data_IF_449819044085
#
_entry.id   IF_449819044085
#
_cell.length_a   1.000
_cell.length_b   1.000
_cell.length_c   1.000
_cell.angle_alpha   90.00
_cell.angle_beta   90.00
_cell.angle_gamma   90.00
#
_symmetry.space_group_name_H-M   'P 1'
#
loop_
_entity.id
_entity.type
_entity.pdbx_description
1 polymer ?
#
# COMPACT_ATOMS: atom_id res chain seq x y z
N UNK A 1 -3.23 -8.67 4.64
CA UNK A 1 -3.68 -8.59 3.26
C UNK A 1 -3.18 -7.53 2.53
N UNK A 2 -3.81 -5.69 3.22
CA UNK A 2 -2.77 -4.89 2.60
C UNK A 2 -1.60 -4.67 2.17
N UNK A 3 -0.48 -4.80 3.35
CA UNK A 3 0.81 -5.02 3.39
C UNK A 3 1.25 -5.72 2.18
N UNK A 4 1.07 -7.02 2.44
CA UNK A 4 1.47 -8.29 1.07
C UNK A 4 1.00 -7.36 -0.30
N UNK A 5 0.06 -6.98 -0.46
CA UNK A 5 -0.26 -6.58 -1.40
C UNK A 5 0.28 -5.57 -2.35
N UNK A 6 0.37 -4.38 -1.18
CA UNK A 6 1.69 -3.60 -1.73
C UNK A 6 2.79 -3.69 -2.02
N UNK A 7 3.55 -4.96 -1.29
CA UNK A 7 4.85 -5.58 -1.24
C UNK A 7 5.04 -6.08 -2.72
N UNK A 8 3.43 -7.12 -3.66
CA UNK A 8 3.63 -7.44 -4.58
C UNK A 8 4.05 -6.40 -5.85
N UNK A 9 3.59 -5.17 -5.72
CA UNK A 9 4.06 -3.96 -6.45
C UNK A 9 5.10 -3.28 -6.37
N UNK A 10 5.49 -3.15 -5.01
CA UNK A 10 6.85 -2.66 -4.89
C UNK A 10 7.91 -3.69 -5.53
N UNK A 11 7.80 -4.71 -5.81
CA UNK A 11 8.83 -5.73 -6.02
C UNK A 11 9.08 -5.30 -7.42
N UNK A 12 8.29 -4.41 -8.18
CA UNK A 12 8.59 -3.65 -9.56
C UNK A 12 10.36 -2.51 -9.63
N UNK A 13 10.35 -2.17 -8.42
CA UNK A 13 11.04 -0.97 -8.43
C UNK A 13 12.66 -1.61 -8.69
N UNK A 14 13.47 -2.75 -8.64
CA UNK A 14 14.37 -3.11 -9.52
C UNK A 14 14.24 -3.24 -10.98
N UNK A 15 12.91 -3.53 -11.62
CA UNK A 15 12.57 -3.46 -12.46
C UNK A 15 12.56 -2.02 -13.64
N UNK A 16 12.08 -1.04 -13.07
CA UNK A 16 11.63 -0.07 -13.35
C UNK A 16 13.39 0.73 -13.11
N UNK A 17 14.23 0.73 -12.33
CA UNK A 17 15.56 1.49 -12.09
C UNK A 17 16.59 0.76 -13.29
N UNK A 18 16.07 -0.51 -13.22
CA UNK A 18 17.07 -0.82 -14.68
C UNK A 18 16.46 0.06 -15.44
N UNK A 19 15.28 -0.10 -16.04
CA UNK A 19 14.90 0.16 -17.21
C UNK A 19 15.40 1.70 -17.38
N UNK A 20 15.17 2.39 -16.26
CA UNK A 20 15.77 4.15 -16.40
C UNK A 20 16.89 4.38 -16.15
N UNK A 21 18.14 3.31 -16.11
CA UNK A 21 19.34 3.35 -15.94
C UNK A 21 20.21 2.71 -17.56
N UNK A 22 19.14 2.14 -17.84
CA UNK A 22 19.55 1.70 -19.53
C UNK A 22 19.26 2.59 -20.56
N UNK A 23 18.39 3.86 -20.11
CA UNK A 23 17.70 4.97 -20.61
C UNK A 23 16.51 4.36 -21.88
N UNK A 24 16.40 3.30 -21.67
CA UNK A 24 15.09 2.80 -21.99
C UNK A 24 13.65 3.52 -21.63
N UNK A 25 13.67 4.44 -21.86
CA UNK A 25 12.07 5.74 -21.25
C UNK A 25 11.03 4.69 -21.96
N UNK A 26 10.74 4.59 -23.02
CA UNK A 26 9.55 3.74 -23.43
C UNK A 26 9.40 2.46 -23.12
N UNK A 27 10.45 1.79 -22.79
CA UNK A 27 10.05 0.41 -21.89
C UNK A 27 9.90 1.17 -20.17
N UNK A 28 10.18 1.50 -19.81
CA UNK A 28 9.40 2.27 -18.60
C UNK A 28 7.94 2.22 -18.54
N UNK A 29 7.70 3.49 -19.57
CA UNK A 29 5.97 3.79 -19.84
C UNK A 29 5.38 2.22 -20.24
N UNK A 30 6.31 0.66 -20.92
CA UNK A 30 5.84 0.01 -21.50
C UNK A 30 4.85 -0.90 -20.05
N UNK A 31 6.49 -0.81 -19.58
CA UNK A 31 5.98 -1.60 -18.35
C UNK A 31 5.47 -1.21 -16.82
N UNK A 32 5.22 0.69 -16.70
CA UNK A 32 4.02 0.51 -15.82
C UNK A 32 2.88 0.37 -16.39
N UNK A 33 2.33 0.49 -17.48
CA UNK A 33 1.21 0.30 -18.23
C UNK A 33 1.01 -1.39 -18.10
N UNK A 34 1.65 -2.47 -18.21
CA UNK A 34 1.51 -3.57 -18.07
C UNK A 34 1.81 -3.88 -16.40
N UNK A 35 2.03 -3.11 -15.75
CA UNK A 35 1.77 -3.54 -13.93
C UNK A 35 0.20 -2.76 -13.49
N UNK A 36 -0.28 -2.24 -14.32
CA UNK A 36 -2.05 -1.89 -14.07
C UNK A 36 -2.86 -3.10 -14.47
N UNK A 37 -2.16 -4.35 -15.53
CA UNK A 37 -3.16 -5.42 -15.26
C UNK A 37 -2.73 -6.21 -13.93
N UNK A 38 -1.91 -6.34 -13.31
CA UNK A 38 -1.44 -6.85 -12.08
C UNK A 38 -2.21 -5.63 -11.04
N UNK A 39 -1.95 -4.56 -11.11
CA UNK A 39 -3.06 -3.60 -10.36
C UNK A 39 -4.48 -4.37 -10.03
N UNK A 40 -5.01 -4.42 -11.12
CA UNK A 40 -6.16 -4.85 -11.40
C UNK A 40 -6.38 -5.93 -10.38
N UNK A 41 -5.79 -7.03 -10.64
CA UNK A 41 -5.37 -8.72 -10.33
C UNK A 41 -5.61 -8.35 -8.67
N UNK A 42 -4.35 -7.38 -8.61
CA UNK A 42 -4.33 -7.35 -6.67
C UNK A 42 -5.39 -6.89 -5.98
N UNK A 43 -5.64 -6.16 -6.81
CA UNK A 43 -6.86 -5.16 -6.35
C UNK A 43 -8.26 -5.92 -6.44
N UNK A 44 -8.98 -6.76 -7.24
CA UNK A 44 -10.02 -8.07 -7.42
C UNK A 44 -9.65 -8.74 -5.89
N UNK A 45 -8.21 -9.28 -5.51
CA UNK A 45 -8.12 -10.24 -4.59
C UNK A 45 -8.25 -9.78 -3.61
N UNK A 46 -7.57 -8.55 -2.80
CA UNK A 46 -7.33 -8.06 -1.81
C UNK A 46 -8.98 -7.49 -1.78
N UNK A 47 -9.98 -6.54 -2.11
CA UNK A 47 -11.11 -7.15 -2.59
C UNK A 47 -11.95 -8.09 -1.92
N UNK A 48 -11.86 -8.71 -2.57
CA UNK A 48 -12.74 -10.42 -2.30
C UNK A 48 -12.33 -10.63 -0.66
N UNK A 49 -10.68 -10.43 -0.80
CA UNK A 49 -10.68 -10.82 0.68
C UNK A 49 -11.68 -9.89 1.97
N UNK A 50 -11.43 -8.83 1.19
CA UNK A 50 -11.74 -8.21 2.69
C UNK A 50 -13.49 -7.65 2.45
N UNK A 51 -13.90 -8.14 1.79
CA UNK A 51 -15.49 -8.34 1.65
C UNK A 51 -16.19 -9.73 1.93
N UNK A 52 -15.30 -10.88 2.36
CA UNK A 52 -15.50 -12.09 2.55
C UNK A 52 -14.83 -12.52 3.73
N UNK A 53 -14.70 -11.72 5.04
CA UNK A 53 -14.20 -12.07 6.29
C UNK A 53 -14.76 -12.79 7.27
N UNK A 54 -15.54 -13.53 6.74
CA UNK A 54 -16.27 -14.94 7.80
C UNK A 54 -15.35 -15.42 8.36
N UNK A 55 -14.61 -16.02 7.62
CA UNK A 55 -13.76 -17.28 7.99
C UNK A 55 -12.52 -16.71 9.32
N UNK A 56 -12.26 -15.31 9.19
CA UNK A 56 -11.73 -14.99 9.24
C UNK A 56 -12.13 -14.32 11.06
N UNK A 57 -13.19 -13.93 10.78
CA UNK A 57 -13.82 -13.37 12.54
C UNK A 57 -14.58 -14.59 12.93
N UNK A 58 -15.15 -15.80 12.19
CA UNK A 58 -15.45 -16.79 12.94
C UNK A 58 -14.00 -17.31 13.91
N UNK A 59 -13.30 -17.48 13.38
CA UNK A 59 -11.69 -18.04 13.75
C UNK A 59 -11.00 -16.88 15.16
N UNK A 60 -11.36 -15.47 15.06
CA UNK A 60 -11.26 -14.48 15.73
C UNK A 60 -12.31 -14.81 16.97
N UNK A 61 -13.23 -15.00 16.74
CA UNK A 61 -14.70 -15.09 17.66
C UNK A 61 -14.66 -13.83 18.00
N UNK A 62 -15.15 -12.52 17.38
CA UNK A 62 -15.28 -11.15 17.33
C UNK A 62 -16.91 -11.54 17.60
N UNK A 63 -17.30 -10.90 18.91
CA UNK A 63 -18.56 -10.75 19.02
C UNK A 63 -19.95 -9.96 18.38
N UNK A 64 -20.94 -10.63 18.19
CA UNK A 64 -21.60 -10.85 17.20
C UNK A 64 -22.24 -9.17 17.05
N UNK A 65 -22.30 -8.51 17.88
CA UNK A 65 -22.59 -7.13 18.04
C UNK A 65 -21.49 -6.12 17.38
N UNK A 66 -20.41 -6.51 17.41
CA UNK A 66 -19.61 -5.90 16.84
C UNK A 66 -19.13 -6.62 15.24
N UNK A 67 -19.42 -7.20 14.90
CA UNK A 67 -19.31 -7.77 13.13
C UNK A 67 -19.85 -7.14 12.35
N UNK A 68 -20.99 -6.15 12.53
CA UNK A 68 -21.57 -5.59 11.52
C UNK A 68 -20.82 -3.97 11.37
N UNK A 69 -20.36 -3.77 12.48
CA UNK A 69 -19.64 -2.51 12.75
C UNK A 69 -18.07 -2.96 11.50
N UNK A 70 -17.58 -4.17 11.67
CA UNK A 70 -16.42 -4.46 11.29
C UNK A 70 -16.83 -4.84 9.63
N UNK A 71 -17.62 -5.09 9.14
CA UNK A 71 -17.91 -5.62 7.92
C UNK A 71 -18.51 -4.44 7.22
N UNK A 72 -18.92 -3.42 7.90
CA UNK A 72 -19.13 -1.75 6.95
C UNK A 72 -17.46 -1.28 6.97
N UNK A 73 -16.63 -0.85 8.26
CA UNK A 73 -15.30 -1.04 7.96
C UNK A 73 -14.75 -1.37 6.55
N UNK A 74 -14.55 -2.62 6.75
CA UNK A 74 -13.75 -3.58 6.06
C UNK A 74 -14.43 -3.07 4.79
N UNK A 75 -15.65 -2.91 3.99
CA UNK A 75 -16.62 -2.72 2.94
C UNK A 75 -15.29 -1.17 2.25
N UNK A 76 -15.57 -0.22 3.35
CA UNK A 76 -15.17 0.98 2.91
C UNK A 76 -13.67 1.08 2.92
N UNK A 77 -13.06 0.17 3.43
CA UNK A 77 -11.47 0.04 3.32
C UNK A 77 -11.09 -1.11 1.83
N UNK A 78 -12.32 -1.98 1.40
CA UNK A 78 -12.12 -2.55 0.57
C UNK A 78 -12.22 -1.62 -0.78
N UNK A 79 -13.11 -0.25 -1.01
CA UNK A 79 -12.96 0.55 -1.81
C UNK A 79 -12.15 1.23 -1.69
N UNK A 80 -11.17 1.89 -0.15
CA UNK A 80 -10.01 2.60 -0.86
C UNK A 80 -8.76 1.54 -0.93
N UNK A 81 -8.59 0.36 -1.34
CA UNK A 81 -7.22 -0.67 -1.29
C UNK A 81 -6.83 -0.42 -2.90
N UNK A 82 -7.59 -0.23 -4.01
CA UNK A 82 -7.28 -0.16 -5.51
C UNK A 82 -6.82 1.05 -5.51
N UNK A 83 -7.35 2.51 -4.50
CA UNK A 83 -7.16 3.68 -4.64
C UNK A 83 -5.19 3.54 -4.18
N UNK A 84 -5.34 2.93 -3.20
CA UNK A 84 -4.04 3.30 -2.48
C UNK A 84 -3.01 2.15 -2.94
N UNK A 85 -3.03 1.20 -4.04
CA UNK A 85 -2.13 0.24 -4.20
C UNK A 85 -1.93 1.15 -6.14
N UNK A 86 -3.19 1.89 -6.19
CA UNK A 86 -2.47 2.80 -7.85
C UNK A 86 -1.23 3.97 -7.24
N UNK A 87 -1.88 4.28 -5.96
CA UNK A 87 -0.69 5.58 -5.67
C UNK A 87 0.54 4.81 -4.79
N UNK A 88 0.77 3.60 -4.96
CA UNK A 88 1.82 3.03 -4.83
C UNK A 88 2.63 2.76 -5.81
N UNK A 89 1.76 2.35 -7.01
CA UNK A 89 2.70 1.97 -8.48
C UNK A 89 3.56 3.70 -8.63
N UNK A 90 2.41 4.58 -8.46
CA UNK A 90 3.32 6.39 -8.35
C UNK A 90 4.30 6.31 -7.44
N UNK A 91 4.27 6.29 -6.69
CA UNK A 91 5.10 5.96 -5.05
C UNK A 91 6.50 5.15 -5.89
N UNK A 92 6.65 3.62 -6.15
CA UNK A 92 7.14 3.16 -6.65
C UNK A 92 7.94 3.31 -7.96
N UNK A 93 7.26 3.82 -9.04
CA UNK A 93 7.71 4.65 -10.09
C UNK A 93 8.79 5.79 -9.43
N UNK A 94 8.37 6.86 -8.70
CA UNK A 94 9.20 7.82 -8.13
C UNK A 94 10.63 7.61 -7.80
N UNK A 95 10.67 6.34 -7.19
CA UNK A 95 11.64 5.61 -5.88
C UNK A 95 12.42 5.03 -7.02
N UNK A 96 11.91 4.55 -8.56
CA UNK A 96 12.92 3.95 -9.75
C UNK A 96 13.66 5.41 -10.37
N UNK A 97 12.77 6.30 -10.72
CA UNK A 97 13.49 7.46 -11.03
C UNK A 97 14.40 8.15 -10.58
N UNK A 98 14.48 7.54 -9.01
CA UNK A 98 15.59 8.35 -7.99
C UNK A 98 14.92 9.94 -7.58
N UNK A 99 13.94 9.70 -7.54
CA UNK A 99 13.20 11.30 -7.12
C UNK A 99 12.20 10.76 -6.23
N UNK A 100 12.22 10.06 -4.72
CA UNK A 100 11.73 9.62 -3.87
C UNK A 100 10.78 10.87 -2.83
N UNK A 101 12.07 11.95 -3.09
CA UNK A 101 11.63 13.04 -2.23
C UNK A 101 10.12 13.83 -2.45
N UNK A 102 9.60 13.85 -3.70
CA UNK A 102 8.36 14.19 -4.00
C UNK A 102 7.13 12.98 -3.40
N UNK A 103 7.41 12.06 -3.53
CA UNK A 103 6.37 10.73 -3.11
C UNK A 103 6.58 11.05 -1.21
N UNK A 104 7.38 10.91 -1.03
CA UNK A 104 7.85 11.51 0.91
C UNK A 104 6.75 12.84 0.97
N UNK A 105 6.72 13.96 0.55
CA UNK A 105 5.90 14.91 0.44
C UNK A 105 4.55 15.01 0.72
N UNK A 106 3.96 13.86 -0.54
CA UNK A 106 2.93 13.55 -0.55
C UNK A 106 2.45 12.48 0.55
N UNK A 107 2.83 11.88 1.05
CA UNK A 107 2.48 11.13 2.68
C UNK A 107 3.30 11.73 3.71
N UNK A 108 3.55 13.05 3.80
CA UNK A 108 3.78 13.64 4.91
C UNK A 108 2.30 14.73 4.73
N UNK A 109 2.47 14.89 3.87
CA UNK A 109 0.70 15.81 3.48
C UNK A 109 -0.07 15.16 3.56
N UNK A 110 -0.26 13.84 3.69
CA UNK A 110 -1.45 13.20 3.70
C UNK A 110 -1.90 12.55 4.86
N UNK A 111 -0.70 12.55 5.66
CA UNK A 111 -0.89 12.60 6.94
C UNK A 111 -1.21 13.54 7.68
N UNK A 112 -0.90 14.66 7.14
CA UNK A 112 -1.57 16.17 8.33
C UNK A 112 -2.71 16.19 7.78
N UNK A 113 -3.37 15.93 6.60
CA UNK A 113 -4.86 15.64 5.81
C UNK A 113 -5.44 14.86 6.92
N UNK A 114 -5.22 13.50 7.09
CA UNK A 114 -5.72 11.98 7.34
C UNK A 114 -6.15 12.36 8.78
N UNK A 115 -4.96 13.14 9.74
CA UNK A 115 -5.60 12.97 11.58
C UNK A 115 -7.02 14.20 11.48
N UNK A 116 -6.80 15.49 11.21
CA UNK A 116 -8.15 15.80 11.16
C UNK A 116 -9.16 15.63 10.58
N UNK A 117 -9.13 15.06 9.74
CA UNK A 117 -10.35 14.17 8.66
C UNK A 117 -10.70 13.21 9.08
N UNK A 118 -9.79 12.52 9.81
CA UNK A 118 -9.95 11.43 10.88
C UNK A 118 -11.17 11.42 12.26
N UNK A 119 -10.09 12.40 13.11
CA UNK A 119 -11.13 12.99 14.38
C UNK A 119 -12.51 13.09 14.07
N UNK A 120 -12.76 14.41 12.42
CA UNK A 120 -13.98 14.95 12.50
C UNK A 120 -15.23 13.72 11.77
N UNK A 121 -14.13 12.64 11.22
CA UNK A 121 -15.41 11.75 10.94
C UNK A 121 -15.50 10.43 12.03
N UNK A 122 -14.78 10.47 13.19
CA UNK A 122 -15.18 9.07 14.28
C UNK A 122 -16.07 10.24 15.09
N UNK A 123 -15.87 11.38 15.03
CA UNK A 123 -16.33 11.95 16.25
C UNK A 123 -17.65 12.94 15.99
N UNK A 124 -17.84 12.84 14.79
CA UNK A 124 -18.76 14.12 14.14
C UNK A 124 -18.59 15.67 14.29
N UNK A 125 -19.38 16.36 13.66
CA UNK A 125 -19.93 17.66 13.49
C UNK A 125 -19.55 18.23 12.14
N UNK A 126 -20.09 19.62 12.63
CA UNK A 126 -20.58 20.90 11.24
C UNK A 126 -21.95 19.55 10.60
N UNK A 127 -23.06 18.86 11.25
CA UNK A 127 -24.05 18.27 10.69
C UNK A 127 -24.08 16.93 10.69
N UNK A 128 -22.67 16.61 10.38
CA UNK A 128 -22.42 14.76 10.34
C UNK A 128 -22.52 14.14 11.37
N UNK A 129 -23.34 13.21 11.25
CA UNK A 129 -23.32 11.88 12.55
C UNK A 129 -21.93 11.53 12.62
N UNK A 130 -21.44 11.10 14.28
CA UNK A 130 -20.78 10.42 14.32
C UNK A 130 -20.29 9.01 13.91
N UNK A 131 -19.97 8.94 12.98
CA UNK A 131 -19.13 7.32 12.32
C UNK A 131 -18.89 6.24 12.89
N UNK A 132 -17.99 6.68 14.54
CA UNK A 132 -17.18 6.06 15.31
C UNK A 132 -16.35 5.33 14.37
N UNK A 133 -16.14 4.01 14.50
CA UNK A 133 -14.77 3.78 13.59
C UNK A 133 -15.22 3.91 12.26
N UNK A 134 -16.32 3.93 12.08
CA UNK A 134 -16.50 3.40 10.32
C UNK A 134 -15.67 5.12 9.59
N UNK A 135 -16.24 5.47 10.32
CA UNK A 135 -15.24 7.33 10.33
C UNK A 135 -13.94 7.07 9.47
N UNK A 136 -13.20 6.50 10.45
CA UNK A 136 -11.82 6.55 10.03
C UNK A 136 -11.64 5.87 8.70
N UNK A 137 -12.37 4.81 8.77
CA UNK A 137 -12.18 4.37 7.51
C UNK A 137 -12.38 5.35 6.28
N UNK A 138 -13.47 6.22 6.29
CA UNK A 138 -13.67 6.92 5.32
C UNK A 138 -13.24 8.17 5.31
N UNK A 139 -12.10 8.69 6.13
CA UNK A 139 -11.27 9.44 5.67
C UNK A 139 -9.78 8.89 5.27
N UNK A 140 -9.49 7.53 5.29
CA UNK A 140 -9.03 7.06 4.34
C UNK A 140 -9.04 6.90 3.45
N UNK A 141 -10.62 6.35 2.69
CA UNK A 141 -11.17 6.24 1.35
C UNK A 141 -10.91 7.81 1.09
N UNK A 142 -10.91 8.90 1.42
CA UNK A 142 -11.02 10.46 1.66
C UNK A 142 -9.81 10.72 0.78
N UNK A 143 -8.65 10.35 2.05
CA UNK A 143 -7.41 10.79 1.47
C UNK A 143 -6.58 10.21 0.86
N UNK A 144 -7.09 8.98 0.76
CA UNK A 144 -6.25 7.91 -1.09
C UNK A 144 -6.80 8.66 -2.14
N UNK A 145 -7.97 9.20 -2.23
CA UNK A 145 -8.60 9.43 -3.62
C UNK A 145 -7.99 10.93 -4.02
N UNK A 146 -7.59 11.41 -2.86
CA UNK A 146 -7.30 12.83 -2.72
C UNK A 146 -5.52 12.79 -3.13
N UNK A 147 -5.37 11.70 -2.70
CA UNK A 147 -3.44 11.10 -2.93
C UNK A 147 -3.70 10.96 -3.97
N UNK A 148 -4.34 10.37 -5.18
CA UNK A 148 -3.83 9.64 -5.79
C UNK A 148 -4.42 11.05 -6.89
N UNK A 149 -5.40 11.43 -6.90
CA UNK A 149 -6.31 12.85 -7.87
C UNK A 149 -4.99 13.40 -7.56
N UNK A 150 -3.76 13.96 -6.73
CA UNK A 150 -2.81 15.03 -7.18
C UNK A 150 -2.01 13.66 -7.67
N UNK A 151 -1.19 12.72 -7.31
CA UNK A 151 -0.89 12.10 -7.94
C UNK A 151 -0.73 11.94 -9.30
N UNK A 152 -1.93 11.58 -10.38
CA UNK A 152 -2.36 11.30 -11.58
C UNK A 152 -2.17 13.12 -11.78
N UNK A 153 -2.51 14.55 -11.56
CA UNK A 153 -2.20 15.58 -11.65
C UNK A 153 -0.68 16.04 -12.00
N UNK A 154 -0.07 15.30 -11.27
CA UNK A 154 1.07 15.54 -10.91
C UNK A 154 2.07 14.39 -12.16
N UNK A 155 1.69 13.22 -12.89
CA UNK A 155 1.50 12.19 -13.53
C UNK A 155 1.44 13.46 -14.98
N UNK A 156 0.66 14.03 -14.88
CA UNK A 156 0.20 14.92 -16.34
C UNK A 156 0.54 15.91 -16.26
N UNK A 157 0.95 16.70 -15.26
CA UNK A 157 1.60 17.96 -15.95
C UNK A 157 3.08 18.10 -15.38
N UNK A 158 3.67 17.63 -15.04
CA UNK A 158 5.05 17.44 -14.86
C UNK A 158 5.70 16.79 -16.20
N UNK A 159 6.77 17.56 -16.47
CA UNK A 159 7.57 17.71 -17.89
C UNK A 159 8.47 16.62 -17.99
N UNK A 160 8.94 16.23 -16.37
CA UNK A 160 9.53 14.78 -16.00
C UNK A 160 9.18 13.22 -16.83
N UNK A 161 7.36 13.27 -16.64
CA UNK A 161 7.12 12.01 -16.89
C UNK A 161 6.99 11.88 -18.51
N UNK A 162 6.78 13.08 -19.13
CA UNK A 162 6.84 13.04 -20.65
C UNK A 162 7.92 11.69 -21.36
N UNK A 163 9.12 11.69 -21.16
CA UNK A 163 9.67 11.03 -21.82
C UNK A 163 9.74 9.44 -21.76
N UNK A 164 8.51 9.02 -20.86
CA UNK A 164 8.08 7.58 -20.40
C UNK A 164 6.71 7.23 -21.68
N UNK A 165 6.16 8.51 -21.89
CA UNK A 165 4.90 7.89 -22.44
C UNK A 165 3.87 7.20 -21.73
N UNK A 166 3.58 7.55 -20.26
CA UNK A 166 2.50 6.40 -19.67
C UNK A 166 1.14 6.80 -20.16
N UNK A 167 0.87 7.58 -20.35
CA UNK A 167 -0.57 8.29 -21.08
C UNK A 167 -0.81 7.79 -22.49
N UNK A 168 0.01 6.78 -23.18
CA UNK A 168 -0.31 6.32 -24.35
C UNK A 168 -1.30 5.00 -24.00
N UNK A 169 -2.40 4.77 -25.38
CA UNK A 169 -3.10 3.71 -25.29
C UNK A 169 -2.43 2.62 -24.75
N UNK A 170 -3.38 2.00 -23.98
CA UNK A 170 -3.52 0.65 -22.91
C UNK A 170 -2.91 -0.63 -24.37
N UNK A 171 -1.61 -0.91 -24.11
CA UNK A 171 -1.39 -2.04 -24.85
C UNK A 171 -1.89 -3.30 -24.34
N UNK A 172 -2.33 -4.51 -25.58
CA UNK A 172 -2.86 -5.55 -25.61
C UNK A 172 -2.18 -6.14 -24.05
N UNK A 173 -2.35 -7.02 -23.07
CA UNK A 173 -2.09 -7.85 -22.04
C UNK A 173 -0.58 -8.66 -22.60
N UNK A 174 0.37 -8.22 -22.02
CA UNK A 174 1.58 -9.30 -22.59
C UNK A 174 1.53 -10.40 -21.10
N UNK A 175 1.14 -11.39 -21.39
CA UNK A 175 1.19 -12.48 -20.49
C UNK A 175 2.46 -12.54 -19.83
N UNK A 176 3.50 -13.04 -20.82
CA UNK A 176 4.88 -13.41 -20.51
C UNK A 176 5.56 -12.03 -19.26
N UNK A 177 5.23 -10.81 -20.09
CA UNK A 177 5.47 -9.98 -19.03
C UNK A 177 4.82 -9.82 -17.66
N UNK A 178 3.79 -9.56 -17.57
CA UNK A 178 2.73 -9.88 -16.44
C UNK A 178 3.28 -10.98 -15.66
N UNK A 179 3.43 -12.14 -15.81
CA UNK A 179 3.75 -13.68 -15.72
C UNK A 179 5.05 -13.62 -14.46
N UNK A 180 5.97 -12.59 -15.16
CA UNK A 180 7.71 -12.02 -14.53
C UNK A 180 7.11 -11.47 -13.65
N UNK A 181 6.41 -10.70 -13.58
CA UNK A 181 6.36 -9.50 -12.64
C UNK A 181 5.35 -10.24 -11.49
N UNK A 182 4.71 -10.95 -11.40
CA UNK A 182 4.00 -11.69 -10.64
C UNK A 182 5.21 -12.56 -9.78
N UNK A 183 5.82 -13.28 -10.83
CA UNK A 183 6.81 -14.02 -10.14
C UNK A 183 8.05 -13.70 -9.02
N UNK A 184 8.11 -12.36 -9.37
CA UNK A 184 8.92 -11.80 -8.70
C UNK A 184 7.83 -11.06 -7.49
N UNK A 185 6.84 -10.58 -7.56
CA UNK A 185 6.21 -10.12 -6.78
C UNK A 185 5.52 -10.62 -5.79
N UNK A 186 4.84 -11.69 -6.25
CA UNK A 186 4.00 -12.35 -5.23
C UNK A 186 4.95 -13.66 -4.44
N UNK A 187 6.21 -13.82 -4.63
CA UNK A 187 7.27 -14.31 -3.18
C UNK A 187 7.24 -13.21 -2.09
N UNK A 188 7.68 -11.87 -2.71
CA UNK A 188 7.82 -10.92 -2.33
C UNK A 188 6.77 -10.47 -1.40
N UNK A 189 5.58 -10.56 -1.64
CA UNK A 189 4.18 -10.40 -0.78
C UNK A 189 4.39 -10.76 0.01
N UNK A 190 4.44 -12.48 -0.24
CA UNK A 190 4.34 -13.26 0.58
C UNK A 190 5.02 -13.34 1.95
N UNK A 191 6.51 -12.94 1.21
CA UNK A 191 7.11 -13.08 2.70
C UNK A 191 6.96 -11.37 3.62
N UNK A 192 6.61 -10.71 3.10
CA UNK A 192 6.17 -9.27 4.00
C UNK A 192 4.52 -9.73 4.87
N UNK A 193 3.41 -10.65 3.47
CA UNK A 193 2.41 -10.97 4.96
C UNK A 193 2.96 -12.15 5.67
N UNK A 194 3.65 -13.80 5.78
CA UNK A 194 4.52 -14.10 6.29
C UNK A 194 4.81 -13.11 7.93
N UNK A 195 5.76 -12.02 7.66
CA UNK A 195 6.45 -11.92 8.41
C UNK A 195 5.25 -10.58 9.40
N UNK A 196 4.53 -9.91 9.29
CA UNK A 196 3.51 -9.23 9.04
C UNK A 196 2.31 -10.39 10.56
N UNK A 197 2.40 -11.04 9.93
CA UNK A 197 1.33 -12.50 10.45
C UNK A 197 2.11 -13.17 11.77
N UNK A 198 3.32 -13.09 11.32
CA UNK A 198 3.98 -13.42 12.53
C UNK A 198 4.37 -12.42 13.50
N UNK A 199 4.36 -11.40 13.48
CA UNK A 199 4.40 -10.46 14.43
C UNK A 199 3.27 -10.17 15.70
N UNK A 200 1.83 -10.68 14.95
CA UNK A 200 0.27 -10.45 14.97
C UNK A 200 0.47 -11.47 15.72
N UNK A 201 0.89 -12.83 15.24
CA UNK A 201 0.25 -13.92 16.03
C UNK A 201 0.82 -13.96 17.75
N UNK A 202 2.19 -13.34 17.61
CA UNK A 202 3.05 -13.60 18.93
C UNK A 202 2.53 -12.30 19.85
N UNK A 203 2.18 -11.20 19.73
CA UNK A 203 1.24 -10.12 20.16
C UNK A 203 0.21 -10.82 20.28
N UNK A 204 -0.36 -12.03 19.59
CA UNK A 204 -1.78 -12.72 20.36
C UNK A 204 -1.25 -13.52 21.54
N UNK A 205 -0.60 -14.12 21.04
CA UNK A 205 -0.31 -15.20 22.18
C UNK A 205 0.60 -14.61 23.64
N UNK A 206 0.97 -13.69 23.72
CA UNK A 206 1.63 -12.65 24.60
C UNK A 206 0.15 -11.84 25.49
N UNK A 207 -0.42 -11.51 24.64
CA UNK A 207 -1.91 -11.43 25.00
C UNK A 207 -2.80 -12.10 26.33
N UNK A 208 -2.24 -13.07 25.86
CA UNK A 208 -2.80 -14.50 26.99
C UNK A 208 -2.03 -14.66 28.16
N UNK A 209 -0.79 -14.17 28.39
CA UNK A 209 0.18 -13.57 29.76
C UNK A 209 -0.27 -12.41 30.41
N UNK A 210 -1.29 -11.98 30.24
CA UNK A 210 -1.93 -10.56 30.86
C UNK A 210 -1.85 -9.47 30.40
N UNK A 211 -2.06 -8.05 30.69
CA UNK A 211 -1.69 -7.03 30.45
C UNK A 211 -0.42 -6.52 30.20
N UNK A 212 0.26 -6.50 31.55
CA UNK A 212 1.41 -6.08 31.69
C UNK A 212 2.47 -6.59 30.49
N UNK A 213 2.60 -7.79 30.24
CA UNK A 213 2.96 -8.90 29.32
C UNK A 213 2.63 -7.96 28.45
N UNK A 214 1.71 -7.96 27.57
CA UNK A 214 1.64 -7.62 26.40
C UNK A 214 1.67 -6.31 26.50
N UNK A 215 1.48 -4.96 27.37
CA UNK A 215 2.23 -3.53 27.32
C UNK A 215 3.69 -3.88 26.98
N UNK A 216 4.35 -4.29 27.81
CA UNK A 216 5.84 -4.42 27.34
C UNK A 216 6.31 -4.98 26.20
N UNK A 217 5.80 -5.77 25.62
CA UNK A 217 5.50 -6.49 24.37
C UNK A 217 5.49 -5.32 23.46
N UNK A 218 4.37 -4.51 23.14
CA UNK A 218 4.07 -3.45 22.56
C UNK A 218 5.29 -2.30 22.65
N UNK A 219 5.21 -1.94 23.74
CA UNK A 219 6.43 -0.78 23.42
C UNK A 219 8.08 -1.90 23.37
N UNK A 220 8.38 -2.55 23.53
CA UNK A 220 9.89 -3.25 22.64
C UNK A 220 9.28 -3.59 21.04
N UNK A 221 7.85 -3.87 20.70
CA UNK A 221 7.97 -3.88 19.57
C UNK A 221 7.74 -2.69 18.62
N UNK A 222 7.33 -1.40 19.31
CA UNK A 222 7.29 -0.49 18.49
C UNK A 222 8.68 0.37 18.58
N UNK A 223 9.60 -0.28 19.43
CA UNK A 223 10.90 0.19 19.14
C UNK A 223 11.79 -0.63 18.37
N UNK A 224 11.39 -1.79 18.31
CA UNK A 224 11.72 -2.62 17.43
C UNK A 224 11.70 -1.83 15.82
N UNK A 225 10.14 -1.46 15.70
CA UNK A 225 10.11 -1.26 14.45
C UNK A 225 10.45 0.15 13.74
N UNK A 226 10.61 1.15 14.72
CA UNK A 226 11.69 2.45 14.14
C UNK A 226 12.73 1.85 14.34
N UNK A 227 13.80 1.11 14.87
CA UNK A 227 14.98 0.51 14.53
C UNK A 227 14.98 -0.04 13.35
N UNK A 228 14.12 -0.80 12.97
CA UNK A 228 14.26 -1.89 11.89
C UNK A 228 13.67 -1.04 10.42
N UNK A 229 13.31 0.21 10.31
CA UNK A 229 12.88 1.02 9.67
C UNK A 229 14.39 1.46 8.63
N UNK A 230 15.18 1.69 9.66
CA UNK A 230 17.09 2.08 9.17
C UNK A 230 17.26 1.06 7.81
N UNK A 231 17.62 -0.12 7.97
CA UNK A 231 17.76 -0.82 7.49
C UNK A 231 16.98 -1.23 6.25
N UNK A 232 15.58 -1.34 6.68
CA UNK A 232 14.72 -1.56 5.27
C UNK A 232 14.73 -0.26 4.33
N UNK A 233 15.30 0.69 4.32
CA UNK A 233 15.37 2.35 3.98
C UNK A 233 16.64 1.96 2.69
N UNK A 234 17.30 1.55 3.83
CA UNK A 234 18.87 1.38 2.96
C UNK A 234 19.10 0.00 2.02
N UNK A 235 18.15 -0.80 2.85
CA UNK A 235 17.92 -2.15 1.48
C UNK A 235 17.08 -2.01 0.38
N UNK A 236 16.17 -0.63 0.85
CA UNK A 236 15.14 -0.56 -0.60
C UNK A 236 16.03 0.71 -1.61
N UNK A 237 16.75 1.26 -1.07
CA UNK A 237 17.77 2.30 -1.47
C UNK A 237 19.08 1.70 -2.39
N UNK A 238 19.47 0.97 -1.84
CA UNK A 238 20.47 0.00 -2.30
C UNK A 238 19.52 -0.47 -3.11
N UNK A 239 19.18 -1.71 -3.47
CA UNK A 239 18.42 -2.15 -4.56
C UNK A 239 17.90 -0.80 -5.90
N UNK A 240 17.40 -0.52 -5.49
CA UNK A 240 17.03 0.97 -6.81
C UNK A 240 18.53 1.42 -7.52
N UNK A 241 19.57 1.62 -6.87
CA UNK A 241 20.61 2.22 -6.93
C UNK A 241 21.87 1.09 -7.84
N UNK A 242 21.68 -0.17 -7.21
CA UNK A 242 22.08 -1.61 -7.81
C UNK A 242 21.64 -1.86 -9.43
N UNK A 243 20.59 -1.37 -9.28
CA UNK A 243 19.49 -1.79 -10.28
C UNK A 243 19.96 -0.89 -11.67
N UNK A 244 19.88 0.55 -10.67
CA UNK A 244 20.34 1.54 -12.10
C UNK A 244 21.29 1.20 -13.07
N UNK A 245 22.51 0.71 -12.42
CA UNK A 245 23.80 0.74 -12.55
C UNK A 245 24.11 -0.65 -13.56
N UNK A 246 23.18 -1.55 -13.83
CA UNK A 246 23.34 -2.90 -14.37
C UNK A 246 22.96 -2.57 -15.59
#
# INVERSE_FOLDING_TARGET
VFVGLNGVLQALLPVWAELHGARRHAGVGRSVRQSLYLWVCTSVAGIVALLFPQPLLEWTQVPASMQGEVQRYLAVLAAALPLNLLFRIYGTLNQALGKPVLVTWLQAASLVVKIPLSIWFAFGGLGLPALGVVGCAWATLVVSALMLALALWLLATQDLYRPYRIWHAPEAPDWPTIRAYARLGVPGGLAILVEVSSFTLMALFIARLGTVASASHQIAASMAAVLYMLPLSLAIATSSRASFWL
#
